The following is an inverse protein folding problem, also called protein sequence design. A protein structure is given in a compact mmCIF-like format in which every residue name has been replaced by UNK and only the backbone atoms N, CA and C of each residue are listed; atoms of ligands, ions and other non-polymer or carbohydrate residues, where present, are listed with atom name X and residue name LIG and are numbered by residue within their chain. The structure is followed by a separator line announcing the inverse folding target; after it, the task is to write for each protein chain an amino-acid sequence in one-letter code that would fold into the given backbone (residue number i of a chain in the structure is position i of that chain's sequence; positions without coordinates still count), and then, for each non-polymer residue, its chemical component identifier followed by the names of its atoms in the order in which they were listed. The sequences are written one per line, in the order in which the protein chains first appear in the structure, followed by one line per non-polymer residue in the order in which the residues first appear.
data_IF_708215237485
#
_entry.id   IF_708215237485
#
_cell.length_a   1.000
_cell.length_b   1.000
_cell.length_c   1.000
_cell.angle_alpha   90.00
_cell.angle_beta   90.00
_cell.angle_gamma   90.00
#
_symmetry.space_group_name_H-M   'P 1'
#
loop_
_entity.id
_entity.type
_entity.pdbx_description
1 polymer ?
#
# COMPACT_ATOMS: atom_id res chain seq x y z
N UNK A 1 30.11 -5.10 28.81
CA UNK A 1 28.95 -5.32 28.45
C UNK A 1 28.68 -5.23 27.43
N UNK A 2 28.18 -6.25 26.34
CA UNK A 2 27.48 -6.25 25.22
C UNK A 2 25.51 -6.52 25.02
N UNK A 3 25.11 -5.46 24.88
CA UNK A 3 23.55 -5.38 25.01
C UNK A 3 23.12 -5.75 23.36
N UNK A 4 22.64 -7.10 23.12
CA UNK A 4 22.39 -8.04 22.13
C UNK A 4 20.77 -6.62 21.71
N UNK A 5 20.81 -5.88 20.53
CA UNK A 5 20.12 -5.28 19.81
C UNK A 5 18.87 -6.03 19.63
N UNK A 6 17.70 -6.18 20.99
CA UNK A 6 16.86 -7.35 20.73
C UNK A 6 15.90 -6.63 19.38
N UNK A 7 15.67 -7.56 18.51
CA UNK A 7 14.84 -7.46 17.13
C UNK A 7 13.43 -6.95 18.05
N UNK A 8 13.13 -6.10 17.75
CA UNK A 8 11.46 -5.53 18.09
C UNK A 8 10.63 -6.12 17.29
N UNK A 9 9.84 -7.53 17.34
CA UNK A 9 8.63 -8.32 16.72
C UNK A 9 7.79 -7.35 16.76
N UNK A 10 7.97 -6.18 15.32
CA UNK A 10 7.28 -5.17 14.76
C UNK A 10 5.75 -5.86 14.80
N UNK A 11 4.91 -5.76 15.31
CA UNK A 11 3.87 -5.91 15.97
C UNK A 11 2.90 -7.03 14.88
N UNK A 12 2.99 -8.44 16.10
CA UNK A 12 2.24 -9.40 15.44
C UNK A 12 0.98 -9.19 15.49
N UNK A 13 0.39 -9.45 14.76
CA UNK A 13 -1.14 -9.29 13.73
C UNK A 13 -1.80 -10.80 13.71
N UNK A 14 -3.07 -11.00 15.19
CA UNK A 14 -3.46 -12.17 14.73
C UNK A 14 -4.86 -12.15 14.19
N UNK A 15 -5.05 -12.83 13.55
CA UNK A 15 -6.25 -12.82 12.73
C UNK A 15 -7.05 -14.59 12.86
N UNK A 16 -7.59 -14.49 12.89
CA UNK A 16 -9.10 -15.59 12.62
C UNK A 16 -9.48 -16.06 11.43
N UNK A 17 -9.19 -15.15 10.59
CA UNK A 17 -9.85 -14.83 8.99
C UNK A 17 -8.62 -15.39 8.57
N UNK A 18 -8.69 -16.57 7.61
CA UNK A 18 -7.89 -16.49 6.04
C UNK A 18 -7.91 -15.52 5.24
N UNK A 19 -9.20 -15.12 5.26
CA UNK A 19 -9.06 -14.07 4.40
C UNK A 19 -8.14 -12.56 4.68
N UNK A 20 -8.25 -12.49 5.34
CA UNK A 20 -7.58 -11.30 6.76
C UNK A 20 -6.34 -11.07 6.38
N UNK A 21 -5.67 -12.56 6.40
CA UNK A 21 -4.27 -12.97 6.57
C UNK A 21 -4.22 -12.90 5.45
N UNK A 22 -4.47 -13.58 4.18
CA UNK A 22 -4.03 -13.01 2.43
C UNK A 22 -4.03 -11.71 2.41
N UNK A 23 -5.15 -10.96 2.87
CA UNK A 23 -5.21 -9.68 2.37
C UNK A 23 -4.10 -8.72 2.60
N UNK A 24 -3.45 -9.41 3.92
CA UNK A 24 -2.05 -8.55 3.98
C UNK A 24 -1.10 -8.90 3.83
N UNK A 25 -0.94 -10.43 3.48
CA UNK A 25 0.31 -10.69 2.92
C UNK A 25 0.05 -10.47 1.20
N UNK A 26 -1.12 -10.37 0.18
CA UNK A 26 -1.44 -9.98 -0.83
C UNK A 26 -1.07 -8.12 -0.88
N UNK A 27 -1.97 -7.17 -0.04
CA UNK A 27 -1.90 -6.22 -0.11
C UNK A 27 0.10 -5.58 0.09
N UNK A 28 0.55 -6.43 0.83
CA UNK A 28 2.02 -6.00 0.72
C UNK A 28 2.69 -6.11 -0.34
N UNK A 29 2.60 -7.41 -1.15
CA UNK A 29 2.52 -7.62 -3.01
C UNK A 29 2.57 -6.87 -3.76
N UNK A 30 1.28 -6.54 -3.62
CA UNK A 30 0.53 -5.81 -4.50
C UNK A 30 1.03 -4.41 -4.47
N UNK A 31 1.39 -3.48 -3.19
CA UNK A 31 2.00 -2.26 -3.31
C UNK A 31 3.22 -2.22 -4.30
N UNK A 32 4.13 -3.23 -3.77
CA UNK A 32 5.87 -3.24 -4.12
C UNK A 32 5.41 -3.29 -5.56
N UNK A 33 4.53 -4.64 -6.42
CA UNK A 33 4.63 -4.30 -7.67
C UNK A 33 4.05 -2.64 -8.49
N UNK A 34 2.93 -2.23 -7.91
CA UNK A 34 2.51 -0.81 -7.95
C UNK A 34 3.79 0.13 -8.08
N UNK A 35 4.82 -0.15 -6.81
CA UNK A 35 5.91 1.48 -6.45
C UNK A 35 6.22 0.72 -7.59
N UNK A 36 6.72 0.05 -7.91
CA UNK A 36 8.16 -0.26 -9.23
C UNK A 36 7.34 -0.13 -10.73
N UNK A 37 6.26 -0.41 -10.59
CA UNK A 37 5.46 0.01 -11.78
C UNK A 37 5.45 1.73 -12.08
N UNK A 38 5.13 2.39 -10.72
CA UNK A 38 5.50 3.66 -10.85
C UNK A 38 6.81 4.19 -10.97
N UNK A 39 7.53 3.61 -10.66
CA UNK A 39 9.00 3.97 -11.12
C UNK A 39 9.67 3.82 -12.22
N UNK A 40 9.04 2.57 -13.46
CA UNK A 40 9.62 2.79 -14.60
C UNK A 40 8.18 3.35 -15.76
N UNK A 41 7.21 4.35 -14.73
CA UNK A 41 6.47 4.66 -15.97
C UNK A 41 5.78 6.18 -15.35
N UNK A 42 7.52 6.53 -14.41
CA UNK A 42 7.36 7.94 -13.89
C UNK A 42 7.68 8.82 -14.77
N UNK A 43 6.15 9.72 -15.19
CA UNK A 43 6.79 11.26 -15.63
C UNK A 43 7.18 12.31 -15.13
N UNK A 44 8.65 12.35 -15.28
CA UNK A 44 9.76 13.49 -14.84
C UNK A 44 8.79 14.30 -14.23
N UNK A 45 7.69 14.95 -14.35
CA UNK A 45 6.87 16.15 -14.18
C UNK A 45 6.96 15.77 -12.58
N UNK A 46 7.47 16.16 -11.53
CA UNK A 46 7.12 16.35 -10.16
C UNK A 46 5.72 15.72 -9.57
N UNK A 47 5.29 14.79 -9.92
CA UNK A 47 3.69 14.90 -9.41
C UNK A 47 4.00 13.65 -8.77
N UNK A 48 2.80 13.54 -7.19
CA UNK A 48 2.70 12.55 -6.39
C UNK A 48 2.75 11.13 -6.81
N UNK A 49 4.02 10.32 -6.97
CA UNK A 49 3.87 8.71 -7.33
C UNK A 49 2.49 7.82 -6.81
N UNK A 50 2.04 8.76 -5.99
CA UNK A 50 0.50 7.67 -5.21
C UNK A 50 -0.33 8.07 -6.36
N UNK A 51 -0.44 8.74 -7.32
CA UNK A 51 -1.42 8.83 -8.62
C UNK A 51 -1.17 7.49 -9.37
N UNK A 52 -0.50 7.38 -9.66
CA UNK A 52 0.05 5.71 -10.41
C UNK A 52 -0.33 4.76 -9.45
N UNK A 53 -0.06 4.60 -8.37
CA UNK A 53 0.17 3.69 -7.31
C UNK A 53 -1.08 3.15 -6.57
N UNK A 54 -1.78 4.05 -6.16
CA UNK A 54 -2.93 3.98 -5.67
C UNK A 54 -3.99 2.76 -6.82
N UNK A 55 -4.16 3.68 -7.84
CA UNK A 55 -5.53 3.09 -8.73
C UNK A 55 -4.56 1.71 -9.24
N UNK A 56 -3.34 1.38 -8.67
CA UNK A 56 -3.09 -0.30 -9.37
C UNK A 56 -3.28 -0.82 -8.57
N UNK A 57 -3.28 -0.55 -7.34
CA UNK A 57 -3.08 -1.02 -6.10
C UNK A 57 -4.60 -1.80 -5.84
N UNK A 58 -5.86 -0.57 -5.83
CA UNK A 58 -6.81 -0.84 -6.20
C UNK A 58 -7.34 -2.01 -7.25
N UNK A 59 -6.97 -1.76 -8.33
CA UNK A 59 -7.14 -2.34 -9.50
C UNK A 59 -6.67 -4.02 -9.75
N UNK A 60 -5.94 -4.32 -9.05
CA UNK A 60 -4.89 -5.17 -8.73
C UNK A 60 -5.57 -6.21 -7.23
N UNK A 61 -5.97 -5.65 -6.43
CA UNK A 61 -6.32 -5.79 -5.43
C UNK A 61 -8.24 -6.20 -5.60
N UNK A 62 -8.50 -5.95 -6.45
CA UNK A 62 -9.93 -5.88 -6.93
C UNK A 62 -10.32 -7.40 -7.72
N UNK A 63 -8.83 -7.23 -8.99
CA UNK A 63 -9.01 -8.59 -9.73
C UNK A 63 -8.63 -10.18 -8.79
N UNK A 64 -7.94 -9.47 -7.54
CA UNK A 64 -7.48 -10.66 -6.61
C UNK A 64 -9.37 -11.10 -6.23
N UNK A 65 -9.57 -10.14 -5.39
CA UNK A 65 -11.21 -10.31 -4.83
C UNK A 65 -11.90 -8.68 -4.94
N UNK A 66 -13.11 -8.74 -5.65
CA UNK A 66 -13.59 -7.11 -5.62
C UNK A 66 -13.43 -6.87 -4.01
N UNK A 67 -14.10 -7.71 -3.29
CA UNK A 67 -14.17 -7.61 -1.89
C UNK A 67 -12.91 -6.35 -1.42
N UNK A 68 -11.51 -7.07 -1.42
CA UNK A 68 -10.38 -6.03 -1.56
C UNK A 68 -10.32 -4.94 -2.20
N UNK A 69 -10.29 -4.94 -3.53
CA UNK A 69 -10.25 -3.75 -3.83
C UNK A 69 -11.12 -2.27 -3.56
N UNK A 70 -12.17 -2.76 -2.99
CA UNK A 70 -13.28 -1.83 -1.93
C UNK A 70 -12.14 -1.47 -0.74
N UNK A 71 -11.69 -2.21 0.28
CA UNK A 71 -10.90 -2.29 0.98
C UNK A 71 -9.91 -1.30 1.17
N UNK A 72 -9.03 -1.63 0.00
CA UNK A 72 -7.82 -1.13 -0.56
C UNK A 72 -8.61 0.35 -0.75
N UNK A 73 -9.31 0.94 -1.54
CA UNK A 73 -9.74 2.14 -1.71
C UNK A 73 -10.16 2.88 -0.61
N UNK A 74 -11.07 2.04 0.36
CA UNK A 74 -11.10 2.64 1.53
C UNK A 74 -9.70 3.19 2.54
N UNK A 75 -8.93 2.02 3.00
CA UNK A 75 -7.71 2.82 3.42
C UNK A 75 -6.82 3.55 2.52
N UNK A 76 -6.79 3.91 1.27
CA UNK A 76 -6.23 4.69 0.35
C UNK A 76 -7.18 6.39 0.72
N UNK A 77 -8.33 6.31 0.70
CA UNK A 77 -9.35 7.24 0.95
C UNK A 77 -9.52 7.83 1.99
N UNK A 78 -8.94 7.16 3.44
CA UNK A 78 -8.67 7.89 4.92
C UNK A 78 -7.50 8.15 4.83
N UNK A 79 -6.81 7.66 3.80
CA UNK A 79 -5.10 8.16 3.77
C UNK A 79 -5.10 9.14 2.95
N UNK A 80 -5.67 9.44 1.65
CA UNK A 80 -5.52 10.53 1.37
C UNK A 80 -6.28 12.44 1.61
N UNK A 81 -7.28 11.70 2.97
CA UNK A 81 -7.95 12.42 3.97
C UNK A 81 -7.05 12.59 4.67
N UNK A 82 -6.30 12.55 4.74
CA UNK A 82 -4.68 12.81 6.59
C UNK A 82 -3.62 13.60 5.58
N UNK A 83 -3.44 12.92 4.58
CA UNK A 83 -2.50 13.42 3.69
C UNK A 83 -2.53 13.13 1.80
N UNK A 84 -3.51 14.03 1.89
CA UNK A 84 -3.57 14.76 0.45
C UNK A 84 -2.71 14.28 -0.58
N UNK A 85 -2.95 14.43 -1.87
CA UNK A 85 -1.64 14.36 -2.63
C UNK A 85 -0.50 15.36 -2.86
N UNK A 86 0.55 15.52 -3.13
CA UNK A 86 1.37 16.28 -2.93
C UNK A 86 1.97 16.99 -4.49
N UNK A 87 0.88 17.36 -5.60
CA UNK A 87 1.57 17.62 -6.66
C UNK A 87 1.74 18.70 -6.01
N UNK A 88 2.67 19.06 -6.05
CA UNK A 88 3.80 20.59 -5.46
C UNK A 88 2.92 22.05 -6.51
N UNK A 89 2.62 22.65 -5.17
CA UNK A 89 1.95 23.87 -5.57
C UNK A 89 3.41 24.66 -5.49
N UNK A 90 3.74 25.16 -7.22
CA UNK A 90 4.66 26.33 -6.86
C UNK A 90 4.05 26.51 -8.34
#
# INVERSE_FOLDING_TARGET
MFVPKGGVESSRKITSSLDELLYWIMSSFVREVAYQYELDHRIENNRDGRRITFPMVIELMGKLQPAWGLKAKSEIDETLSRSPYDDGSY
#
